data_IF_960083152798
#
_entry.id   IF_960083152798
#
_cell.length_a   1.000
_cell.length_b   1.000
_cell.length_c   1.000
_cell.angle_alpha   90.00
_cell.angle_beta   90.00
_cell.angle_gamma   90.00
#
_symmetry.space_group_name_H-M   'P 1'
#
loop_
_entity.id
_entity.type
_entity.pdbx_description
1 polymer ?
#
# COMPACT_ATOMS: atom_id res chain seq x y z
N UNK A 1 34.53 12.28 29.19
CA UNK A 1 33.93 12.74 27.86
C UNK A 1 33.65 11.31 27.22
N UNK A 2 33.04 10.21 27.20
CA UNK A 2 33.00 9.17 26.19
C UNK A 2 32.19 9.64 25.33
N UNK A 3 32.83 9.26 23.40
CA UNK A 3 31.85 10.33 22.20
C UNK A 3 30.83 9.00 21.95
N UNK A 4 29.88 9.19 21.91
CA UNK A 4 28.54 9.28 21.50
C UNK A 4 28.68 8.41 20.04
N UNK A 5 28.95 7.08 19.70
CA UNK A 5 29.27 7.04 18.58
C UNK A 5 27.57 6.76 17.82
N UNK A 6 27.28 7.45 16.52
CA UNK A 6 26.37 7.31 15.90
C UNK A 6 26.09 5.87 15.36
N UNK A 7 24.91 5.41 15.82
CA UNK A 7 24.14 4.05 15.34
C UNK A 7 24.65 3.94 14.17
N UNK A 8 25.63 3.09 13.71
CA UNK A 8 25.44 3.13 12.11
C UNK A 8 24.09 2.10 11.97
N UNK A 9 23.26 2.77 11.16
CA UNK A 9 22.69 1.54 10.43
C UNK A 9 23.36 0.86 9.28
N UNK A 10 23.29 -0.45 9.67
CA UNK A 10 24.11 -1.31 8.67
C UNK A 10 23.97 -1.31 7.31
N UNK A 11 24.20 -0.90 6.39
CA UNK A 11 24.03 -0.99 4.83
C UNK A 11 24.34 -1.94 4.69
N UNK A 12 23.68 -3.27 4.94
CA UNK A 12 23.91 -4.59 4.16
C UNK A 12 22.96 -5.09 4.50
N UNK A 13 22.26 -4.81 3.46
CA UNK A 13 20.91 -5.97 3.03
C UNK A 13 21.16 -7.44 3.04
N UNK A 14 21.44 -8.39 3.83
CA UNK A 14 21.51 -9.60 3.63
C UNK A 14 19.47 -9.88 3.08
N UNK A 15 19.65 -10.56 2.34
CA UNK A 15 18.51 -10.75 1.50
C UNK A 15 17.52 -11.73 2.47
N UNK A 16 16.03 -11.21 2.82
CA UNK A 16 15.38 -11.90 3.71
C UNK A 16 15.38 -13.80 3.13
N UNK A 17 15.43 -14.26 4.84
CA UNK A 17 15.16 -15.92 4.43
C UNK A 17 13.73 -15.83 3.93
N UNK A 18 13.52 -16.76 2.70
CA UNK A 18 11.89 -17.14 2.18
C UNK A 18 11.46 -17.38 3.28
N UNK A 19 9.71 -17.16 3.38
CA UNK A 19 9.17 -17.07 4.16
C UNK A 19 9.15 -16.16 5.24
N UNK A 20 10.20 -15.63 5.67
CA UNK A 20 10.01 -14.33 6.52
C UNK A 20 8.92 -12.86 6.45
N UNK A 21 8.09 -13.32 7.13
CA UNK A 21 7.00 -12.23 7.14
C UNK A 21 7.57 -11.16 8.48
N UNK A 22 7.37 -9.43 7.32
CA UNK A 22 7.55 -8.65 8.31
C UNK A 22 6.21 -7.51 8.38
N UNK A 23 5.74 -6.72 9.54
CA UNK A 23 4.55 -5.46 9.52
C UNK A 23 5.09 -4.40 9.44
N UNK A 24 4.88 -3.75 8.10
CA UNK A 24 5.05 -2.36 8.54
C UNK A 24 4.11 -1.52 9.05
N UNK A 25 4.59 -0.06 9.35
CA UNK A 25 3.90 1.25 8.88
C UNK A 25 3.46 1.81 7.83
N UNK A 26 2.15 1.75 7.24
CA UNK A 26 1.51 2.32 5.84
C UNK A 26 1.13 3.75 6.24
N UNK A 27 1.80 4.77 5.48
CA UNK A 27 1.39 6.10 5.83
C UNK A 27 0.59 7.07 4.46
N UNK A 28 -0.04 7.21 4.26
CA UNK A 28 -0.51 7.76 3.09
C UNK A 28 -1.36 9.27 2.92
N UNK A 29 -0.33 10.10 3.12
CA UNK A 29 -0.96 11.72 3.31
C UNK A 29 -1.28 11.96 1.56
N UNK A 30 -3.05 12.88 2.28
CA UNK A 30 -3.25 13.34 0.90
C UNK A 30 -3.96 12.59 -0.20
N UNK A 31 -4.26 11.71 0.12
CA UNK A 31 -5.27 10.80 -0.86
C UNK A 31 -6.60 11.54 -1.42
N UNK A 32 -6.58 11.73 -1.85
CA UNK A 32 -7.90 12.53 -3.20
C UNK A 32 -9.19 11.02 -3.50
N UNK A 33 -10.63 11.10 -2.57
CA UNK A 33 -11.39 10.44 -2.84
C UNK A 33 -12.56 11.25 -3.00
N UNK A 34 -12.77 10.55 -4.73
CA UNK A 34 -13.61 11.21 -5.26
C UNK A 34 -15.49 10.62 -5.20
N UNK A 35 -15.98 11.35 -4.69
CA UNK A 35 -17.48 10.94 -4.53
C UNK A 35 -18.25 11.77 -4.82
N UNK A 36 -18.64 11.84 -6.26
CA UNK A 36 -19.57 13.00 -6.77
C UNK A 36 -19.08 13.61 -7.27
N UNK A 37 -19.20 14.87 -6.76
CA UNK A 37 -18.65 16.43 -7.40
C UNK A 37 -17.46 17.09 -6.82
N UNK A 38 -17.32 16.95 -5.47
CA UNK A 38 -15.94 17.07 -5.08
C UNK A 38 -14.85 16.42 -4.62
N UNK A 39 -13.57 16.39 -4.63
CA UNK A 39 -12.69 15.58 -4.09
C UNK A 39 -12.50 15.87 -2.22
N UNK A 40 -12.75 14.83 -2.02
CA UNK A 40 -12.01 14.94 -0.19
C UNK A 40 -10.64 14.37 -0.13
N UNK A 41 -9.60 15.52 0.53
CA UNK A 41 -8.77 14.92 0.86
C UNK A 41 -8.69 14.44 2.08
N UNK A 42 -8.03 12.65 2.00
CA UNK A 42 -7.90 11.83 3.50
C UNK A 42 -6.15 11.92 3.76
N UNK A 43 -6.16 11.76 5.11
CA UNK A 43 -4.85 11.26 5.68
C UNK A 43 -4.77 10.17 6.04
N UNK A 44 -4.17 8.52 5.68
CA UNK A 44 -4.52 7.33 5.93
C UNK A 44 -3.07 7.37 6.61
N UNK A 45 -3.63 6.41 7.71
CA UNK A 45 -2.45 5.68 8.56
C UNK A 45 -3.14 3.91 9.00
N UNK A 46 -1.57 2.90 8.96
CA UNK A 46 -2.17 1.71 9.56
C UNK A 46 -1.25 1.23 8.37
N UNK A 47 -1.17 -0.12 8.16
CA UNK A 47 -0.43 -1.14 8.05
C UNK A 47 -0.23 -1.90 6.64
N UNK A 48 1.08 -2.91 6.58
CA UNK A 48 1.23 -3.62 5.42
C UNK A 48 2.00 -4.41 5.62
N UNK A 49 1.47 -5.96 5.82
CA UNK A 49 2.44 -7.01 6.16
C UNK A 49 2.62 -7.83 4.78
N UNK A 50 3.81 -8.15 4.54
CA UNK A 50 5.08 -8.52 3.69
C UNK A 50 5.47 -9.50 4.25
N UNK A 51 5.26 -10.87 3.12
CA UNK A 51 6.17 -12.25 3.01
C UNK A 51 7.44 -12.42 1.91
N UNK A 52 8.64 -12.70 2.01
CA UNK A 52 9.80 -12.88 1.39
C UNK A 52 9.51 -14.21 0.76
N UNK A 53 9.64 -14.23 -0.41
CA UNK A 53 9.33 -15.30 -1.14
C UNK A 53 10.42 -15.78 -2.03
N UNK A 54 11.10 -16.95 -2.05
CA UNK A 54 12.41 -17.66 -3.21
C UNK A 54 11.92 -17.07 -4.02
N UNK A 55 12.99 -16.95 -4.56
CA UNK A 55 13.08 -16.62 -6.44
C UNK A 55 13.75 -17.78 -6.91
N UNK A 56 13.93 -17.90 -7.99
CA UNK A 56 15.29 -18.81 -8.72
C UNK A 56 15.93 -18.84 -9.39
N UNK A 57 15.99 -16.90 -9.33
CA UNK A 57 17.16 -16.04 -10.13
C UNK A 57 18.17 -15.95 -8.79
N UNK A 58 17.77 -16.39 -7.26
CA UNK A 58 18.49 -15.55 -6.73
C UNK A 58 17.72 -14.23 -5.57
N UNK A 59 17.14 -13.63 -6.55
CA UNK A 59 15.93 -12.37 -6.00
C UNK A 59 15.15 -13.04 -5.09
N UNK A 60 14.49 -11.64 -4.32
CA UNK A 60 13.28 -12.12 -3.67
C UNK A 60 12.10 -11.27 -3.51
N UNK A 61 11.04 -12.39 -3.96
CA UNK A 61 9.60 -11.93 -4.15
C UNK A 61 9.11 -11.84 -2.55
N UNK A 62 8.08 -10.64 -3.28
CA UNK A 62 7.59 -10.22 -2.16
C UNK A 62 5.89 -10.46 -2.09
N UNK A 63 5.28 -11.67 -1.26
CA UNK A 63 3.92 -11.42 -1.27
C UNK A 63 3.26 -10.63 -0.50
N UNK A 64 2.28 -9.47 -0.68
CA UNK A 64 1.42 -8.66 0.31
C UNK A 64 0.99 -9.80 1.22
N UNK A 65 1.01 -9.62 2.15
CA UNK A 65 -0.10 -10.37 2.87
C UNK A 65 -1.38 -9.81 3.35
N UNK A 66 -1.37 -8.70 4.06
CA UNK A 66 -2.19 -7.52 4.67
C UNK A 66 -2.15 -6.52 4.28
N UNK A 67 -3.23 -5.47 4.19
CA UNK A 67 -3.15 -3.81 3.58
C UNK A 67 -4.32 -3.43 4.45
N UNK A 68 -4.02 -2.40 5.15
CA UNK A 68 -5.27 -2.08 6.16
C UNK A 68 -4.72 -0.71 6.41
N UNK A 69 -5.44 0.80 5.74
CA UNK A 69 -5.17 2.06 5.81
C UNK A 69 -6.76 2.63 6.55
N UNK A 70 -6.19 3.27 7.38
CA UNK A 70 -7.66 4.27 8.12
C UNK A 70 -7.21 5.79 8.18
N UNK A 71 -8.33 6.49 7.75
CA UNK A 71 -8.26 8.03 7.85
C UNK A 71 -9.76 8.22 8.71
N UNK A 72 -9.61 9.27 9.19
CA UNK A 72 -11.03 9.67 9.70
C UNK A 72 -11.59 11.32 9.26
N UNK A 73 -12.86 11.49 8.91
CA UNK A 73 -12.76 12.75 8.27
C UNK A 73 -14.59 12.72 8.67
N UNK A 74 -14.62 14.81 9.07
CA UNK A 74 -15.80 15.19 9.74
C UNK A 74 -16.90 14.60 9.12
N UNK A 75 -17.13 14.66 7.51
CA UNK A 75 -18.32 14.00 7.32
C UNK A 75 -18.27 12.60 6.71
N UNK A 76 -17.34 11.97 6.16
CA UNK A 76 -17.61 11.00 5.93
C UNK A 76 -17.56 9.82 6.98
N UNK A 77 -16.87 10.19 8.34
CA UNK A 77 -16.92 9.57 9.52
C UNK A 77 -15.94 8.51 9.43
N UNK A 78 -15.40 7.17 9.57
CA UNK A 78 -14.31 6.30 9.51
C UNK A 78 -14.33 5.52 7.98
N UNK A 79 -12.87 5.89 6.73
CA UNK A 79 -12.50 5.53 5.69
C UNK A 79 -11.73 4.66 6.14
N UNK A 80 -11.65 3.29 5.80
CA UNK A 80 -11.20 2.04 5.84
C UNK A 80 -10.86 1.55 3.72
N UNK A 81 -9.49 1.14 4.18
CA UNK A 81 -9.02 0.98 2.68
C UNK A 81 -8.56 -0.73 3.16
N UNK A 82 -9.25 -1.12 2.76
CA UNK A 82 -8.40 -3.25 3.11
C UNK A 82 -7.98 -3.70 1.64
N UNK A 83 -7.33 -4.73 1.84
CA UNK A 83 -7.16 -5.48 0.60
C UNK A 83 -8.40 -6.94 0.98
N UNK A 84 -8.86 -7.10 -0.02
CA UNK A 84 -9.69 -8.24 -0.16
C UNK A 84 -9.16 -9.11 -0.45
N UNK A 85 -8.43 -9.86 -1.26
CA UNK A 85 -8.13 -10.93 -1.90
C UNK A 85 -6.59 -11.44 -1.42
N UNK A 86 -6.39 -11.99 -0.65
CA UNK A 86 -4.76 -12.02 -0.11
C UNK A 86 -4.11 -13.43 -1.54
N UNK A 87 -4.98 -14.16 -2.16
CA UNK A 87 -4.27 -15.26 -2.85
C UNK A 87 -4.09 -15.48 -3.81
N UNK A 88 -5.19 -14.35 -4.96
CA UNK A 88 -5.64 -13.77 -6.24
C UNK A 88 -4.42 -12.85 -6.81
N UNK A 89 -4.16 -11.83 -6.11
CA UNK A 89 -3.07 -10.65 -6.62
C UNK A 89 -2.42 -11.21 -7.30
N UNK A 90 -1.65 -10.79 -8.12
CA UNK A 90 -0.06 -10.92 -8.58
C UNK A 90 0.76 -10.86 -7.61
N UNK A 91 2.09 -11.73 -7.64
CA UNK A 91 3.11 -11.52 -6.74
C UNK A 91 3.29 -10.62 -6.62
N UNK A 92 3.67 -9.82 -5.45
CA UNK A 92 4.62 -8.45 -5.86
C UNK A 92 6.35 -8.65 -6.58
N UNK A 93 6.66 -8.04 -7.32
CA UNK A 93 8.14 -7.87 -7.78
C UNK A 93 8.63 -7.08 -6.72
N UNK A 94 9.60 -7.16 -6.07
CA UNK A 94 10.78 -6.07 -5.60
C UNK A 94 12.13 -6.99 -5.77
N UNK A 95 12.87 -6.32 -6.86
CA UNK A 95 14.11 -6.53 -7.01
C UNK A 95 14.99 -6.21 -5.65
N UNK A 96 15.06 -7.26 -4.98
CA UNK A 96 16.52 -6.84 -3.92
C UNK A 96 17.84 -8.01 -3.98
N UNK A 97 17.69 -7.94 -5.27
CA UNK A 97 19.21 -9.00 -5.71
C UNK A 97 19.74 -8.39 -6.68
N UNK A 98 20.75 -7.58 -6.45
CA UNK A 98 21.61 -7.25 -7.96
C UNK A 98 22.31 -5.82 -7.00
N UNK A 99 23.66 -5.62 -8.09
CA UNK A 99 24.80 -5.13 -8.02
C UNK A 99 24.42 -4.06 -9.30
N UNK A 100 23.31 -4.23 -10.05
CA UNK A 100 23.00 -3.52 -11.06
C UNK A 100 21.39 -2.82 -10.58
N UNK A 101 21.56 -1.51 -11.39
CA UNK A 101 20.35 -0.69 -11.15
C UNK A 101 19.28 -0.85 -10.27
N UNK A 102 18.65 -0.28 -9.49
CA UNK A 102 17.30 -0.27 -8.43
C UNK A 102 16.58 -0.91 -9.38
N UNK A 103 15.82 -2.48 -9.47
CA UNK A 103 14.62 -2.59 -9.70
C UNK A 103 13.58 -1.69 -9.09
N UNK A 104 12.29 -2.21 -10.41
CA UNK A 104 11.29 -1.30 -9.82
C UNK A 104 10.75 -2.41 -9.43
N UNK A 105 10.11 -1.93 -8.36
CA UNK A 105 8.82 -2.45 -7.05
C UNK A 105 7.53 -2.31 -7.45
N UNK A 106 6.53 -3.56 -7.36
CA UNK A 106 5.84 -3.15 -7.84
C UNK A 106 4.32 -4.22 -6.76
N UNK A 107 3.86 -3.79 -6.25
CA UNK A 107 2.57 -3.75 -5.31
C UNK A 107 1.71 -4.07 -5.38
N UNK A 108 0.77 -5.00 -6.15
CA UNK A 108 -0.94 -5.21 -6.47
C UNK A 108 -1.49 -5.98 -5.59
N UNK A 109 -2.89 -5.06 -5.56
CA UNK A 109 -3.64 -5.22 -4.13
C UNK A 109 -5.45 -4.39 -4.72
N UNK A 110 -5.94 -6.05 -4.91
CA UNK A 110 -7.78 -5.62 -5.04
C UNK A 110 -8.00 -5.16 -3.94
N UNK A 111 -8.38 -4.09 -3.51
CA UNK A 111 -8.81 -3.31 -2.06
C UNK A 111 -10.50 -3.27 -2.29
N UNK A 112 -11.33 -3.49 -0.80
CA UNK A 112 -12.81 -2.65 -0.90
C UNK A 112 -12.08 -1.34 0.25
N UNK A 113 -13.17 -0.32 0.04
CA UNK A 113 -13.32 1.12 0.58
C UNK A 113 -14.06 1.00 1.87
N UNK A 114 -13.99 1.00 2.70
CA UNK A 114 -15.89 1.37 3.47
C UNK A 114 -15.33 2.85 3.85
N UNK A 115 -16.91 3.08 3.82
CA UNK A 115 -16.72 4.50 4.19
C UNK A 115 -18.28 4.89 5.04
N UNK A 116 -17.84 5.53 6.27
CA UNK A 116 -19.04 4.97 7.00
C UNK A 116 -20.19 5.98 6.89
N UNK A 117 -20.14 7.08 6.19
CA UNK A 117 -21.76 7.79 5.89
C UNK A 117 -20.81 8.68 4.46
N UNK A 118 -21.52 7.96 3.77
CA UNK A 118 -21.45 8.64 2.09
C UNK A 118 -22.20 10.04 2.08
N UNK A 119 -21.52 11.09 1.07
CA UNK A 119 -21.95 12.28 0.62
C UNK A 119 -23.66 12.13 0.29
N UNK A 120 -24.34 13.00 0.98
CA UNK A 120 -25.73 13.07 0.55
C UNK A 120 -26.52 12.01 1.31
N UNK A 121 -26.38 11.02 1.11
CA UNK A 121 -27.55 9.64 1.80
C UNK A 121 -27.13 9.83 3.07
N UNK A 122 -25.88 9.93 3.59
CA UNK A 122 -25.28 9.44 5.30
C UNK A 122 -25.24 7.97 5.37
N UNK A 123 -25.44 7.31 4.40
CA UNK A 123 -25.46 5.79 4.63
C UNK A 123 -23.56 5.19 4.50
N UNK A 124 -23.77 4.23 4.94
CA UNK A 124 -22.70 3.30 4.84
C UNK A 124 -22.38 2.95 3.56
N UNK A 125 -21.10 2.78 2.96
CA UNK A 125 -21.07 2.57 1.81
C UNK A 125 -19.71 1.99 1.57
N UNK A 126 -19.79 0.61 0.52
CA UNK A 126 -19.06 -0.35 0.57
C UNK A 126 -18.71 -0.31 -0.95
N UNK A 127 -16.97 0.28 -1.15
CA UNK A 127 -16.66 -0.04 -2.96
C UNK A 127 -15.70 -1.15 -2.65
N UNK A 128 -15.23 -1.33 -4.05
CA UNK A 128 -14.40 -2.27 -4.82
C UNK A 128 -13.21 -1.73 -5.97
N UNK A 129 -12.45 -1.80 -5.49
CA UNK A 129 -11.34 -1.52 -7.09
C UNK A 129 -11.63 -2.59 -7.43
N UNK A 130 -12.18 -1.70 -8.99
CA UNK A 130 -12.49 -2.87 -10.46
C UNK A 130 -11.21 -3.43 -10.83
N UNK A 131 -10.09 -2.94 -11.09
CA UNK A 131 -8.74 -3.20 -11.03
C UNK A 131 -7.50 -2.98 -9.95
N UNK A 132 -6.40 -3.90 -10.10
CA UNK A 132 -6.02 -4.12 -9.26
C UNK A 132 -4.86 -2.28 -8.85
N UNK A 133 -5.08 -1.74 -7.88
CA UNK A 133 -4.42 -0.84 -6.85
C UNK A 133 -2.71 -1.17 -7.45
N UNK A 134 -2.14 -0.67 -8.38
CA UNK A 134 -0.71 -1.16 -8.53
C UNK A 134 0.05 0.62 -7.32
N UNK A 135 1.09 -0.30 -7.09
CA UNK A 135 1.78 0.58 -6.09
C UNK A 135 3.52 0.42 -6.50
N UNK A 136 3.81 1.34 -7.12
CA UNK A 136 5.24 1.53 -7.55
C UNK A 136 6.19 2.10 -6.73
N UNK A 137 7.23 1.59 -6.67
CA UNK A 137 8.29 2.06 -5.64
C UNK A 137 9.59 1.97 -6.10
N UNK A 138 10.49 2.28 -5.55
CA UNK A 138 12.48 1.52 -6.04
C UNK A 138 12.97 0.80 -4.58
N UNK A 139 12.04 -0.16 -4.22
CA UNK A 139 12.64 -0.57 -2.92
C UNK A 139 14.45 -0.87 -3.31
N UNK A 140 15.23 -0.63 -2.04
CA UNK A 140 16.76 -1.36 -2.55
C UNK A 140 16.94 -2.20 -1.25
N UNK A 141 16.27 -2.43 -0.59
CA UNK A 141 16.43 -2.98 0.74
C UNK A 141 15.10 -3.63 1.05
N UNK A 142 15.05 -4.60 1.73
CA UNK A 142 13.95 -5.84 2.64
C UNK A 142 14.61 -5.33 4.00
N UNK A 143 13.22 -4.79 5.05
CA UNK A 143 12.04 -4.46 4.40
C UNK A 143 12.14 -3.17 3.47
N UNK A 144 10.79 -3.11 2.97
CA UNK A 144 11.34 -1.16 1.74
C UNK A 144 10.32 -0.55 2.39
N UNK A 145 11.50 -0.29 3.75
CA UNK A 145 10.95 1.12 4.15
C UNK A 145 11.71 2.91 3.61
N UNK A 146 12.42 2.36 3.21
CA UNK A 146 13.50 3.75 2.86
C UNK A 146 12.60 4.35 1.49
N UNK A 147 12.00 4.21 0.82
CA UNK A 147 11.46 4.73 -0.28
C UNK A 147 9.55 4.67 -0.64
N UNK A 148 9.14 5.90 -0.92
CA UNK A 148 8.03 5.68 -0.76
C UNK A 148 7.12 4.88 -2.17
N UNK A 149 6.38 4.19 -1.96
CA UNK A 149 5.37 3.58 -3.00
C UNK A 149 4.36 4.41 -3.81
N UNK A 150 3.79 4.55 -4.76
CA UNK A 150 2.98 6.16 -5.43
C UNK A 150 2.08 4.18 -6.60
N UNK A 151 0.98 5.43 -6.58
CA UNK A 151 0.16 4.57 -7.14
C UNK A 151 0.07 5.39 -8.65
N UNK A 152 0.10 5.10 -9.59
CA UNK A 152 0.35 5.30 -10.90
C UNK A 152 -0.64 6.08 -11.77
N UNK A 153 -2.32 5.76 -11.67
CA UNK A 153 -3.18 6.29 -12.15
C UNK A 153 -4.50 6.39 -10.95
N UNK A 154 -5.28 6.89 -11.33
CA UNK A 154 -6.85 6.89 -10.77
C UNK A 154 -7.51 5.56 -10.51
N UNK A 155 -7.73 5.05 -9.12
CA UNK A 155 -8.77 3.81 -9.09
C UNK A 155 -10.10 3.90 -9.29
N UNK A 156 -10.72 3.07 -10.09
CA UNK A 156 -12.25 3.51 -10.01
C UNK A 156 -12.86 3.09 -8.96
N UNK A 157 -13.86 2.98 -7.90
CA UNK A 157 -14.19 2.50 -7.30
C UNK A 157 -15.52 1.68 -7.83
N UNK A 158 -16.48 0.69 -7.54
CA UNK A 158 -17.20 0.24 -8.09
C UNK A 158 -18.18 -0.28 -6.32
N UNK A 159 -19.81 -0.41 -6.49
CA UNK A 159 -20.27 -0.49 -5.40
C UNK A 159 -20.16 -2.47 -5.73
N UNK A 160 -20.49 -3.16 -5.14
CA UNK A 160 -20.41 -4.76 -5.42
C UNK A 160 -21.79 -4.88 -6.30
N UNK A 161 -21.42 -5.88 -7.79
CA UNK A 161 -22.99 -5.89 -8.66
C UNK A 161 -22.72 -4.71 -9.63
N UNK A 162 -22.57 -3.53 -9.22
CA UNK A 162 -22.69 -2.76 -10.20
C UNK A 162 -21.29 -2.18 -11.29
N UNK A 163 -21.80 -1.74 -12.68
CA UNK A 163 -21.08 -1.74 -14.06
C UNK A 163 -20.50 -0.10 -14.06
N UNK A 164 -20.47 0.74 -13.35
CA UNK A 164 -20.75 2.32 -13.17
C UNK A 164 -20.28 2.37 -12.05
N UNK A 165 -18.70 3.18 -12.03
CA UNK A 165 -18.12 3.40 -11.10
C UNK A 165 -18.71 4.66 -10.16
N UNK A 166 -18.75 4.58 -9.03
CA UNK A 166 -19.25 5.69 -8.13
C UNK A 166 -18.42 6.67 -7.38
N UNK A 167 -17.15 6.11 -7.57
CA UNK A 167 -15.78 6.99 -7.31
C UNK A 167 -14.62 6.75 -7.38
N UNK A 168 -13.66 7.18 -7.13
CA UNK A 168 -12.07 7.22 -7.56
C UNK A 168 -11.52 7.40 -6.57
N UNK A 169 -10.12 6.75 -5.81
CA UNK A 169 -9.29 7.76 -5.89
C UNK A 169 -8.16 8.05 -6.52
N UNK A 170 -7.51 9.42 -6.26
CA UNK A 170 -6.46 10.19 -6.76
C UNK A 170 -5.00 9.05 -7.36
N UNK A 171 -4.09 9.21 -7.97
CA UNK A 171 -2.68 9.21 -7.77
C UNK A 171 -2.61 9.67 -6.25
N UNK A 172 -1.58 8.60 -5.35
CA UNK A 172 -1.30 8.74 -4.19
C UNK A 172 0.14 8.03 -3.86
N UNK A 173 0.74 8.85 -2.55
CA UNK A 173 2.27 7.64 -2.36
C UNK A 173 1.58 7.24 -0.82
N UNK A 174 1.98 6.07 -0.58
CA UNK A 174 2.41 5.56 0.42
C UNK A 174 3.90 5.99 0.72
N UNK A 175 4.01 5.88 2.45
CA UNK A 175 5.26 5.88 2.93
C UNK A 175 5.44 4.44 4.03
N UNK A 176 6.10 3.79 3.83
CA UNK A 176 6.38 2.61 4.37
C UNK A 176 7.75 3.02 5.56
N UNK A 177 7.20 2.73 6.79
CA UNK A 177 7.73 2.45 8.24
C UNK A 177 8.14 0.96 8.92
N UNK A 178 9.16 1.18 9.35
CA UNK A 178 9.58 0.04 10.41
C UNK A 178 8.80 0.06 11.50
N UNK A 179 8.58 -1.08 11.84
CA UNK A 179 8.05 -0.89 13.31
C UNK A 179 8.91 -1.17 14.78
#
# INVERSE_FOLDING_TARGET
>A
MEGNAPVQLARRSTPPKPGTEVPLLAFAPRVGLQLGHRPVLLFFSGGLRLRAEASVDGRSRLRVLGFHLLADHPQLGKVTITRTEPDSAPTSLVDTGGTEAPGVSALFLHCAVDIERSPGSGRALHLRTSTPLQLVGRARTFPPVSEPFRSQRTVELYQPGDSVPMGSLDPFRVNLGGC
#
